data_IF_181458322958
#
_entry.id   IF_181458322958
#
_cell.length_a   1.000
_cell.length_b   1.000
_cell.length_c   1.000
_cell.angle_alpha   90.00
_cell.angle_beta   90.00
_cell.angle_gamma   90.00
#
_symmetry.space_group_name_H-M   'P 1'
#
loop_
_entity.id
_entity.type
_entity.pdbx_description
1 polymer ?
#
# COMPACT_ATOMS: atom_id res chain seq x y z
N UNK A 1 24.49 -12.06 -7.26
CA UNK A 1 23.51 -11.62 -6.62
C UNK A 1 23.44 -12.00 -4.81
N UNK A 2 23.88 -10.92 -4.55
CA UNK A 2 23.56 -11.17 -3.13
C UNK A 2 22.16 -10.82 -2.36
N UNK A 3 21.50 -11.80 -2.15
CA UNK A 3 20.66 -12.12 -2.04
C UNK A 3 20.49 -11.26 -0.26
N UNK A 4 19.17 -10.00 0.28
CA UNK A 4 19.46 -9.48 1.24
C UNK A 4 17.91 -9.95 2.13
N UNK A 5 17.92 -10.96 1.86
CA UNK A 5 16.69 -11.82 2.83
C UNK A 5 17.11 -12.57 4.06
N UNK A 6 16.69 -12.38 5.15
CA UNK A 6 16.75 -13.22 6.14
C UNK A 6 15.90 -14.76 5.95
N UNK A 7 16.08 -15.52 5.90
CA UNK A 7 15.97 -16.92 5.85
C UNK A 7 15.07 -17.23 7.09
N UNK A 8 13.56 -17.30 6.76
CA UNK A 8 12.48 -17.53 7.66
C UNK A 8 12.35 -18.65 7.66
N UNK A 9 12.21 -19.55 8.77
CA UNK A 9 11.72 -21.03 8.87
C UNK A 9 9.88 -20.94 9.36
N UNK A 10 9.20 -20.90 8.33
CA UNK A 10 7.51 -20.73 8.44
C UNK A 10 7.18 -21.51 9.68
N UNK A 11 7.71 -22.61 10.13
CA UNK A 11 7.22 -23.37 11.19
C UNK A 11 8.13 -23.22 12.29
N UNK A 12 8.32 -22.04 12.81
CA UNK A 12 8.71 -21.10 13.87
C UNK A 12 8.26 -19.95 13.91
N UNK A 13 6.80 -19.60 13.22
CA UNK A 13 5.97 -18.24 12.87
C UNK A 13 5.05 -18.35 13.78
N UNK A 14 4.81 -18.26 15.15
CA UNK A 14 3.38 -18.33 15.64
C UNK A 14 2.74 -17.09 15.07
N UNK A 15 2.90 -16.48 14.75
CA UNK A 15 1.86 -14.78 14.33
C UNK A 15 2.43 -14.38 12.55
N UNK A 16 1.70 -13.93 11.89
CA UNK A 16 1.97 -13.16 10.99
C UNK A 16 1.33 -11.80 10.73
N UNK A 17 1.60 -10.97 10.46
CA UNK A 17 1.30 -8.87 10.29
C UNK A 17 1.58 -9.23 9.40
N UNK A 18 0.21 -9.18 8.76
CA UNK A 18 0.01 -8.40 7.17
C UNK A 18 -0.82 -6.90 6.63
N UNK A 19 0.17 -6.03 6.11
CA UNK A 19 -0.67 -4.68 5.54
C UNK A 19 -1.79 -5.25 4.92
N UNK A 20 -2.50 -4.30 5.02
CA UNK A 20 -4.36 -4.33 4.04
C UNK A 20 -4.13 -3.53 2.85
N UNK A 21 -3.46 -2.01 2.85
CA UNK A 21 -3.47 -1.45 1.55
C UNK A 21 -2.80 -1.85 0.70
N UNK A 22 -3.33 -2.24 -0.73
CA UNK A 22 -1.96 -2.92 -1.56
C UNK A 22 -1.55 -4.00 -1.38
N UNK A 23 -1.68 -4.88 -0.47
CA UNK A 23 -1.53 -6.22 -0.10
C UNK A 23 -2.54 -7.55 0.12
N UNK A 24 -3.81 -7.15 0.68
CA UNK A 24 -4.96 -7.98 1.02
C UNK A 24 -5.92 -6.96 -0.10
N UNK A 25 -6.44 -5.69 0.28
CA UNK A 25 -7.40 -5.26 -0.78
C UNK A 25 -6.43 -4.14 -1.73
N UNK A 26 -6.87 -4.31 -2.86
CA UNK A 26 -6.45 -3.79 -4.22
C UNK A 26 -7.08 -1.99 -4.09
N UNK A 27 -6.25 -1.46 -3.17
CA UNK A 27 -6.88 -0.05 -2.94
C UNK A 27 -6.05 1.24 -3.41
N UNK A 28 -5.26 1.01 -4.68
CA UNK A 28 -4.15 1.51 -5.06
C UNK A 28 -5.09 2.69 -6.16
N UNK A 29 -6.19 2.52 -6.72
CA UNK A 29 -6.76 3.14 -7.66
C UNK A 29 -7.66 3.99 -6.96
N UNK A 30 -8.38 3.45 -5.70
CA UNK A 30 -9.34 4.47 -5.06
C UNK A 30 -8.60 5.47 -4.19
N UNK A 31 -7.24 5.45 -3.74
CA UNK A 31 -6.13 6.58 -3.13
C UNK A 31 -6.22 7.40 -3.46
N UNK A 32 -5.81 7.84 -5.19
CA UNK A 32 -5.94 8.52 -6.20
C UNK A 32 -7.07 9.46 -6.24
N UNK A 33 -8.11 8.79 -6.43
CA UNK A 33 -9.76 9.67 -6.03
C UNK A 33 -10.54 9.64 -5.12
N UNK A 34 -9.64 9.27 -4.00
CA UNK A 34 -9.97 10.00 -2.57
C UNK A 34 -9.27 11.18 -2.21
N UNK A 35 -7.62 11.12 -3.04
CA UNK A 35 -6.81 12.59 -2.53
C UNK A 35 -7.08 13.32 -3.31
N UNK A 36 -7.92 12.85 -4.86
CA UNK A 36 -8.38 14.48 -5.39
C UNK A 36 -9.17 14.93 -5.12
N UNK A 37 -10.23 13.89 -4.56
CA UNK A 37 -11.40 14.89 -3.92
C UNK A 37 -11.47 15.97 -3.01
N UNK A 38 -10.25 15.17 -2.04
CA UNK A 38 -9.94 16.53 -0.84
C UNK A 38 -9.13 17.10 -1.61
N UNK A 39 -8.75 17.27 -2.63
CA UNK A 39 -7.85 18.48 -2.99
C UNK A 39 -8.69 19.54 -3.86
N UNK A 40 -9.76 19.09 -4.32
CA UNK A 40 -10.82 19.80 -5.00
C UNK A 40 -11.32 20.56 -3.68
N UNK A 41 -11.99 19.93 -2.74
CA UNK A 41 -12.24 20.77 -1.54
C UNK A 41 -11.23 22.10 -1.15
N UNK A 42 -10.29 21.61 -1.37
CA UNK A 42 -9.18 22.41 -0.91
C UNK A 42 -8.88 23.89 -2.32
N UNK A 43 -9.32 23.65 -3.07
CA UNK A 43 -9.38 23.99 -4.46
C UNK A 43 -7.76 24.52 -5.11
N UNK A 44 -7.13 22.77 -4.42
CA UNK A 44 -6.03 22.84 -5.30
C UNK A 44 -6.19 22.11 -6.76
N UNK A 45 -5.10 21.90 -7.78
CA UNK A 45 -4.96 20.83 -8.55
C UNK A 45 -5.12 19.59 -8.66
N UNK A 46 -5.51 18.85 -9.43
CA UNK A 46 -5.54 17.12 -9.14
C UNK A 46 -3.87 17.05 -9.74
N UNK A 47 -4.00 15.54 -9.03
CA UNK A 47 -2.94 14.92 -9.49
C UNK A 47 -3.22 13.49 -10.53
N UNK A 48 -2.44 12.97 -11.27
CA UNK A 48 -2.49 11.95 -12.01
C UNK A 48 -1.85 10.68 -11.06
N UNK A 49 -2.84 9.58 -11.33
CA UNK A 49 -2.99 8.13 -11.02
C UNK A 49 -1.55 7.99 -11.60
N UNK A 50 -0.55 7.18 -10.55
CA UNK A 50 0.63 6.20 -10.37
C UNK A 50 0.41 4.75 -11.24
#
# INVERSE_FOLDING_TARGET
MISNLIPLNPQQLDAAIVDLDGTMVNTLGDFAEALNRMLADLQLPAIAPQ
#
